data_IF_923905326460
#
_entry.id   IF_923905326460
#
_cell.length_a   1.000
_cell.length_b   1.000
_cell.length_c   1.000
_cell.angle_alpha   90.00
_cell.angle_beta   90.00
_cell.angle_gamma   90.00
#
_symmetry.space_group_name_H-M   'P 1'
#
loop_
_entity.id
_entity.type
_entity.pdbx_description
1 polymer ?
#
# COMPACT_ATOMS: atom_id res chain seq x y z
N UNK A 1 -14.11 20.62 31.40
CA UNK A 1 -14.84 19.93 30.65
C UNK A 1 -14.80 20.20 29.29
N UNK A 2 -14.37 19.23 28.64
CA UNK A 2 -14.27 19.56 27.19
C UNK A 2 -15.48 20.09 26.61
N UNK A 3 -16.05 20.76 26.19
CA UNK A 3 -17.38 20.89 25.05
C UNK A 3 -17.74 19.98 24.00
N UNK A 4 -18.55 18.88 24.55
CA UNK A 4 -18.85 17.85 23.45
C UNK A 4 -19.56 18.58 22.02
N UNK A 5 -19.53 19.99 22.17
CA UNK A 5 -19.89 20.68 21.06
C UNK A 5 -18.78 20.93 20.14
N UNK A 6 -17.39 21.06 20.23
CA UNK A 6 -16.22 21.12 20.21
C UNK A 6 -15.64 19.84 20.06
N UNK A 7 -15.71 18.64 20.42
CA UNK A 7 -15.38 17.37 20.33
C UNK A 7 -16.29 17.26 18.69
N UNK A 8 -17.20 17.38 18.61
CA UNK A 8 -17.88 16.86 17.40
C UNK A 8 -17.47 17.48 16.48
N UNK A 9 -16.70 19.20 16.44
CA UNK A 9 -16.44 19.85 15.24
C UNK A 9 -15.27 18.90 14.85
N UNK A 10 -14.47 18.89 16.01
CA UNK A 10 -13.08 18.56 15.29
C UNK A 10 -13.04 17.19 14.82
N UNK A 11 -13.87 15.87 15.17
CA UNK A 11 -14.10 14.94 14.53
C UNK A 11 -14.63 14.89 13.20
N UNK A 12 -15.80 15.76 12.96
CA UNK A 12 -16.30 15.93 11.52
C UNK A 12 -15.26 16.92 10.67
N UNK A 13 -14.11 18.10 11.41
CA UNK A 13 -13.18 18.20 10.52
C UNK A 13 -12.11 17.45 10.12
N UNK A 14 -11.71 16.23 11.06
CA UNK A 14 -10.91 15.15 11.34
C UNK A 14 -11.26 14.08 9.55
N UNK A 15 -12.72 13.68 9.90
CA UNK A 15 -13.53 12.65 9.05
C UNK A 15 -13.63 13.51 7.70
N UNK A 16 -13.50 14.68 7.44
CA UNK A 16 -13.47 15.00 5.87
C UNK A 16 -12.23 15.58 5.29
N UNK A 17 -11.03 15.43 6.48
CA UNK A 17 -9.55 15.57 5.88
C UNK A 17 -8.93 14.21 5.27
N UNK A 18 -9.78 13.15 5.99
CA UNK A 18 -9.43 11.79 5.63
C UNK A 18 -10.11 11.49 4.89
N UNK A 19 -11.41 11.63 4.45
CA UNK A 19 -12.25 11.06 3.22
C UNK A 19 -11.48 11.92 2.03
N UNK A 20 -10.86 13.14 2.11
CA UNK A 20 -10.22 14.13 1.18
C UNK A 20 -8.96 13.50 0.71
N UNK A 21 -8.14 12.77 1.38
CA UNK A 21 -6.75 12.02 1.56
C UNK A 21 -6.87 10.65 1.19
N UNK A 22 -8.12 9.97 1.53
CA UNK A 22 -8.80 9.06 0.98
C UNK A 22 -8.93 8.43 -0.34
N UNK A 23 -9.22 9.63 -1.28
CA UNK A 23 -9.31 8.98 -2.17
C UNK A 23 -8.29 9.35 -3.87
N UNK A 24 -7.12 9.73 -3.00
CA UNK A 24 -5.76 9.84 -3.82
C UNK A 24 -5.50 8.27 -2.94
N UNK A 25 -4.21 7.19 -4.02
CA UNK A 25 -3.37 6.39 -4.04
C UNK A 25 -2.88 7.08 -2.84
N UNK A 26 -2.57 6.29 -1.31
CA UNK A 26 -2.04 6.54 -0.50
C UNK A 26 -0.08 6.36 -0.43
N UNK A 27 -0.17 7.66 -0.24
CA UNK A 27 1.61 8.32 -1.14
C UNK A 27 2.29 7.32 -0.39
N UNK A 28 2.09 7.07 0.83
CA UNK A 28 3.18 5.96 1.80
C UNK A 28 3.20 4.68 1.37
N UNK A 29 2.50 4.28 0.56
CA UNK A 29 2.25 3.15 0.03
C UNK A 29 2.60 2.78 -1.70
N UNK A 30 3.11 4.52 -2.36
CA UNK A 30 3.74 4.34 -3.55
C UNK A 30 5.42 3.57 -3.77
N UNK A 31 6.29 3.94 -2.60
CA UNK A 31 7.72 3.15 -2.56
C UNK A 31 6.96 1.39 -2.58
N UNK A 32 5.83 1.18 -1.71
CA UNK A 32 5.69 -0.18 -2.02
C UNK A 32 5.04 -1.10 -2.54
N UNK A 33 4.17 -0.46 -3.84
CA UNK A 33 4.23 -1.21 -5.10
C UNK A 33 4.63 -1.76 -5.77
N UNK A 34 5.27 -2.55 -5.77
CA UNK A 34 6.10 -3.73 -6.67
C UNK A 34 5.78 -3.34 -7.88
N UNK A 35 5.42 -2.86 -8.63
CA UNK A 35 5.06 -2.31 -10.17
C UNK A 35 4.85 -3.51 -10.67
N UNK A 36 5.07 -3.34 -12.40
CA UNK A 36 4.73 -4.40 -13.30
C UNK A 36 5.27 -6.07 -12.89
N UNK A 37 4.67 -6.65 -13.22
CA UNK A 37 5.07 -8.27 -12.75
C UNK A 37 6.47 -8.25 -14.40
N UNK A 38 6.80 -7.50 -15.25
CA UNK A 38 7.64 -7.62 -16.35
C UNK A 38 9.00 -7.20 -15.77
N UNK A 39 8.51 -5.68 -14.74
CA UNK A 39 10.09 -4.69 -14.62
C UNK A 39 10.62 -5.53 -12.86
N UNK A 40 9.09 -6.11 -12.14
CA UNK A 40 9.40 -7.07 -11.15
C UNK A 40 10.73 -8.53 -11.36
N UNK A 41 10.45 -8.63 -12.57
CA UNK A 41 10.91 -10.27 -13.41
C UNK A 41 12.21 -9.77 -13.96
N UNK A 42 12.41 -8.74 -14.47
CA UNK A 42 13.34 -7.86 -15.04
C UNK A 42 14.56 -7.57 -13.91
N UNK A 43 13.88 -6.45 -12.60
CA UNK A 43 15.12 -6.57 -11.71
C UNK A 43 15.50 -7.79 -10.95
N UNK A 44 14.84 -8.85 -10.91
CA UNK A 44 14.65 -10.04 -10.56
C UNK A 44 16.45 -10.67 -11.16
N UNK A 45 16.06 -11.00 -12.32
CA UNK A 45 17.03 -11.50 -13.26
C UNK A 45 18.52 -11.00 -13.69
N UNK A 46 18.67 -9.40 -13.32
CA UNK A 46 19.17 -8.65 -13.03
C UNK A 46 20.30 -8.67 -12.27
N UNK A 47 19.65 -8.75 -11.17
CA UNK A 47 20.35 -9.83 -9.45
C UNK A 47 20.64 -10.76 -9.05
N UNK A 48 20.89 -11.33 -9.96
CA UNK A 48 20.94 -13.35 -10.67
C UNK A 48 19.84 -13.76 -9.55
N UNK A 49 18.60 -13.27 -9.01
CA UNK A 49 17.59 -13.96 -8.63
C UNK A 49 16.59 -14.78 -9.63
N UNK A 50 15.94 -16.13 -9.20
CA UNK A 50 15.25 -16.81 -9.61
C UNK A 50 13.89 -15.91 -10.39
N UNK A 51 13.67 -16.62 -11.55
CA UNK A 51 12.43 -15.80 -12.70
C UNK A 51 11.34 -15.90 -11.05
N UNK A 52 9.98 -14.74 -11.94
CA UNK A 52 9.01 -14.31 -10.31
C UNK A 52 8.28 -15.10 -10.65
N UNK A 53 7.93 -16.55 -11.24
CA UNK A 53 6.62 -17.30 -11.27
C UNK A 53 7.64 -18.41 -10.70
N UNK A 54 8.93 -19.12 -10.37
CA UNK A 54 9.53 -19.83 -9.45
C UNK A 54 9.37 -19.06 -8.04
N UNK A 55 9.34 -18.28 -7.73
CA UNK A 55 9.38 -17.62 -6.44
C UNK A 55 8.09 -17.58 -5.85
N UNK A 56 6.88 -17.63 -7.26
CA UNK A 56 5.67 -17.30 -6.04
C UNK A 56 5.24 -19.02 -6.19
N UNK A 57 5.99 -20.01 -7.06
CA UNK A 57 5.32 -21.06 -7.02
C UNK A 57 6.10 -21.70 -5.56
N UNK A 58 7.30 -21.62 -5.17
CA UNK A 58 8.26 -21.51 -4.22
C UNK A 58 7.64 -21.36 -3.16
N UNK A 59 6.82 -20.33 -2.93
CA UNK A 59 5.63 -19.81 -1.36
C UNK A 59 4.31 -20.82 -1.72
N UNK A 60 3.96 -21.54 -2.41
CA UNK A 60 2.61 -22.90 -2.70
C UNK A 60 2.87 -23.48 -1.26
N UNK A 61 1.89 -23.14 -0.30
CA UNK A 61 1.65 -23.70 0.81
C UNK A 61 1.66 -25.68 1.11
N UNK A 62 1.45 -25.75 -0.52
CA UNK A 62 1.30 -27.67 -1.10
C UNK A 62 2.68 -27.70 -1.17
N UNK A 63 3.47 -27.68 -0.75
CA UNK A 63 4.66 -28.29 -1.10
C UNK A 63 5.32 -29.20 0.25
#
# INVERSE_FOLDING_TARGET
MTDASNERRIAAIMAVLVQVRSHGEDESNNARQLGAAWSQDHRRMMTGQASLMHARASRSPWR
#
